data_IF_560162876956
#
_entry.id   IF_560162876956
#
_cell.length_a   1.000
_cell.length_b   1.000
_cell.length_c   1.000
_cell.angle_alpha   90.00
_cell.angle_beta   90.00
_cell.angle_gamma   90.00
#
_symmetry.space_group_name_H-M   'P 1'
#
loop_
_entity.id
_entity.type
_entity.pdbx_description
1 polymer ?
#
# COMPACT_ATOMS: atom_id res chain seq x y z
N UNK A 1 -10.45 -25.17 40.07
CA UNK A 1 -11.74 -26.19 40.09
C UNK A 1 -12.85 -26.01 38.73
N UNK A 2 -12.98 -26.97 38.11
CA UNK A 2 -13.05 -28.31 37.73
C UNK A 2 -13.28 -28.64 37.08
N UNK A 3 -12.32 -29.90 37.01
CA UNK A 3 -12.15 -31.08 35.60
C UNK A 3 -13.29 -31.43 35.05
N UNK A 4 -13.48 -32.21 33.64
CA UNK A 4 -14.40 -32.62 33.61
C UNK A 4 -13.74 -33.20 32.23
N UNK A 5 -13.07 -34.44 32.56
CA UNK A 5 -12.15 -35.52 31.69
C UNK A 5 -13.44 -36.68 30.69
N UNK A 6 -13.67 -36.52 29.58
CA UNK A 6 -14.28 -38.12 29.27
C UNK A 6 -13.25 -38.39 28.06
N UNK A 7 -13.37 -39.63 27.97
CA UNK A 7 -12.45 -40.44 27.77
C UNK A 7 -13.25 -41.43 26.85
N UNK A 8 -13.49 -41.93 25.78
CA UNK A 8 -14.16 -42.98 25.11
C UNK A 8 -13.29 -44.22 24.03
N UNK A 9 -13.14 -44.84 24.99
CA UNK A 9 -12.42 -46.56 24.37
C UNK A 9 -13.02 -47.13 23.27
N UNK A 10 -12.07 -47.44 21.93
CA UNK A 10 -11.76 -48.78 21.89
C UNK A 10 -12.91 -49.72 21.57
N UNK A 11 -13.56 -50.34 20.12
CA UNK A 11 -13.88 -51.42 19.53
C UNK A 11 -12.76 -51.94 18.51
N UNK A 12 -12.08 -52.61 18.86
CA UNK A 12 -11.54 -53.50 17.92
C UNK A 12 -12.53 -54.72 16.93
N UNK A 13 -12.97 -54.87 15.78
CA UNK A 13 -12.88 -55.86 14.90
C UNK A 13 -12.36 -55.85 13.74
N UNK A 14 -11.51 -57.46 14.21
CA UNK A 14 -10.60 -57.99 13.08
C UNK A 14 -11.75 -58.38 12.28
N UNK A 15 -11.37 -57.84 10.58
CA UNK A 15 -12.56 -58.47 9.53
C UNK A 15 -11.10 -59.16 8.53
N UNK A 16 -11.11 -60.19 8.22
CA UNK A 16 -9.98 -60.69 7.43
C UNK A 16 -10.97 -60.98 6.07
N UNK A 17 -10.74 -60.42 5.08
CA UNK A 17 -11.28 -60.84 3.71
C UNK A 17 -9.86 -60.31 2.74
N UNK A 18 -9.72 -61.39 2.28
CA UNK A 18 -8.89 -61.15 0.82
C UNK A 18 -9.78 -61.33 0.01
N UNK A 19 -9.49 -59.65 -0.63
CA UNK A 19 -10.32 -59.67 -2.51
C UNK A 19 -9.09 -59.65 -3.41
N UNK A 20 -8.81 -59.83 -4.45
CA UNK A 20 -7.93 -59.94 -5.56
C UNK A 20 -7.58 -58.43 -5.80
N UNK A 21 -6.13 -58.09 -5.84
CA UNK A 21 -5.72 -57.02 -6.45
C UNK A 21 -6.32 -56.84 -8.19
N UNK A 22 -6.90 -56.42 -8.42
CA UNK A 22 -7.05 -56.30 -10.12
C UNK A 22 -6.30 -54.71 -10.20
N UNK A 23 -5.09 -55.30 -10.63
CA UNK A 23 -4.32 -53.94 -11.23
C UNK A 23 -4.66 -53.75 -12.40
N UNK A 24 -6.04 -52.93 -12.75
CA UNK A 24 -6.36 -52.14 -13.60
C UNK A 24 -5.10 -51.15 -14.37
N UNK A 25 -4.55 -51.97 -14.94
CA UNK A 25 -3.56 -51.15 -15.67
C UNK A 25 -4.37 -50.30 -16.82
N UNK A 26 -4.76 -48.86 -16.24
CA UNK A 26 -4.96 -47.36 -16.82
C UNK A 26 -3.82 -47.68 -18.12
N UNK A 27 -4.51 -48.04 -19.31
CA UNK A 27 -3.96 -47.42 -20.72
C UNK A 27 -3.93 -46.07 -21.04
N UNK A 28 -2.85 -45.57 -20.50
CA UNK A 28 -2.56 -44.02 -20.78
C UNK A 28 -2.86 -44.24 -22.38
N UNK A 29 -4.07 -43.48 -22.29
CA UNK A 29 -4.34 -42.77 -24.00
C UNK A 29 -3.49 -41.91 -24.56
N UNK A 30 -2.38 -42.35 -25.31
CA UNK A 30 -1.70 -40.88 -26.08
C UNK A 30 -2.45 -40.61 -26.28
N UNK A 31 -2.83 -39.53 -26.01
CA UNK A 31 -3.28 -38.48 -27.32
C UNK A 31 -2.88 -37.96 -28.69
N UNK A 32 -3.37 -39.38 -29.64
CA UNK A 32 -2.88 -39.11 -31.06
C UNK A 32 -2.62 -37.95 -31.44
N UNK A 33 -2.15 -37.18 -30.75
CA UNK A 33 -1.93 -35.60 -31.50
C UNK A 33 -0.11 -35.71 -32.28
N UNK A 34 0.07 -34.73 -33.32
CA UNK A 34 1.54 -34.84 -34.08
C UNK A 34 1.68 -33.65 -34.03
N UNK A 35 2.81 -33.48 -33.24
CA UNK A 35 3.87 -31.92 -33.58
C UNK A 35 4.17 -32.06 -35.22
N UNK A 36 3.70 -30.69 -35.57
CA UNK A 36 4.94 -30.18 -36.53
C UNK A 36 5.05 -29.23 -36.70
N UNK A 37 6.41 -28.63 -37.65
CA UNK A 37 7.14 -27.49 -37.62
C UNK A 37 8.10 -27.86 -38.89
N UNK A 38 8.76 -26.36 -39.71
CA UNK A 38 9.36 -26.25 -39.99
C UNK A 38 11.15 -26.33 -39.76
N UNK A 39 11.69 -26.86 -39.31
CA UNK A 39 13.17 -26.89 -38.94
C UNK A 39 14.14 -25.88 -39.70
N UNK A 40 14.85 -25.89 -39.33
CA UNK A 40 16.50 -24.68 -39.99
C UNK A 40 16.33 -24.86 -41.28
N UNK A 41 16.73 -26.29 -41.26
CA UNK A 41 16.98 -26.75 -42.95
C UNK A 41 15.56 -26.95 -43.91
N UNK A 42 14.62 -26.00 -43.32
CA UNK A 42 13.48 -26.02 -44.17
C UNK A 42 12.47 -27.45 -44.41
N UNK A 43 13.18 -28.57 -43.56
CA UNK A 43 12.02 -30.00 -43.77
C UNK A 43 11.01 -29.62 -42.37
N UNK A 44 10.31 -30.33 -43.11
CA UNK A 44 8.89 -30.53 -42.20
C UNK A 44 9.17 -31.44 -40.88
N UNK A 45 9.64 -31.17 -39.62
CA UNK A 45 9.72 -32.16 -38.68
C UNK A 45 8.47 -32.54 -37.92
N UNK A 46 8.48 -34.05 -37.03
CA UNK A 46 6.89 -34.18 -36.56
C UNK A 46 7.66 -34.98 -35.38
N UNK A 47 6.75 -34.57 -34.58
CA UNK A 47 6.68 -35.54 -33.55
C UNK A 47 5.44 -35.77 -32.76
N UNK A 48 5.40 -36.87 -31.38
CA UNK A 48 4.45 -36.95 -30.41
C UNK A 48 4.34 -35.93 -29.72
N UNK A 49 5.21 -35.47 -29.47
CA UNK A 49 5.05 -33.91 -28.10
C UNK A 49 6.31 -32.80 -28.64
N UNK A 50 6.29 -32.01 -28.35
CA UNK A 50 6.51 -30.50 -28.88
C UNK A 50 8.30 -30.45 -29.25
N UNK A 51 8.11 -29.98 -30.31
CA UNK A 51 9.62 -30.01 -30.51
C UNK A 51 10.63 -29.54 -30.22
N UNK A 52 11.73 -29.66 -29.62
CA UNK A 52 12.84 -28.65 -29.04
C UNK A 52 13.19 -28.05 -29.99
N UNK A 53 13.42 -28.78 -31.48
CA UNK A 53 14.34 -27.69 -32.31
C UNK A 53 13.54 -26.55 -32.85
N UNK A 54 12.05 -26.64 -32.93
CA UNK A 54 11.07 -25.32 -33.43
C UNK A 54 10.82 -24.57 -32.30
N UNK A 55 11.26 -24.43 -30.88
CA UNK A 55 10.66 -23.57 -29.91
C UNK A 55 11.23 -22.49 -29.82
N UNK A 56 11.64 -21.67 -30.87
CA UNK A 56 11.64 -20.27 -31.69
C UNK A 56 10.25 -19.73 -32.41
N UNK A 57 9.87 -20.96 -33.18
CA UNK A 57 8.71 -21.01 -33.80
C UNK A 57 7.10 -21.83 -33.81
N UNK A 58 6.91 -21.08 -34.58
CA UNK A 58 5.25 -21.88 -34.66
C UNK A 58 5.49 -23.35 -34.82
N UNK A 59 4.43 -24.57 -33.90
CA UNK A 59 4.36 -25.38 -34.29
C UNK A 59 3.22 -25.63 -34.51
N UNK A 60 2.43 -26.58 -35.16
CA UNK A 60 0.95 -27.07 -35.69
C UNK A 60 1.02 -28.46 -35.15
N UNK A 61 -0.13 -28.64 -34.45
CA UNK A 61 -0.96 -29.44 -33.57
C UNK A 61 -2.17 -30.20 -34.20
N UNK A 62 -1.40 -31.41 -35.03
CA UNK A 62 -2.03 -32.26 -36.07
C UNK A 62 -3.20 -33.47 -35.42
N UNK A 63 -4.35 -33.39 -35.48
CA UNK A 63 -4.55 -34.64 -35.10
C UNK A 63 -4.27 -36.20 -35.90
N UNK A 64 -4.50 -37.69 -35.40
CA UNK A 64 -4.61 -38.18 -36.24
C UNK A 64 -4.78 -38.33 -38.19
N UNK A 65 -5.72 -37.92 -38.04
CA UNK A 65 -6.37 -37.67 -39.43
C UNK A 65 -6.02 -36.59 -40.05
N UNK A 66 -4.49 -35.82 -39.63
CA UNK A 66 -4.14 -34.75 -40.02
C UNK A 66 -4.70 -32.78 -39.77
N UNK A 67 -5.64 -33.51 -39.21
CA UNK A 67 -7.11 -31.76 -38.89
C UNK A 67 -5.86 -30.92 -38.23
N UNK A 68 -5.92 -29.90 -38.06
CA UNK A 68 -5.53 -28.94 -37.59
C UNK A 68 -6.30 -28.98 -36.30
N UNK A 69 -5.76 -28.99 -35.03
CA UNK A 69 -6.30 -29.31 -33.55
C UNK A 69 -5.76 -28.09 -32.82
N UNK A 70 -4.65 -27.27 -33.11
CA UNK A 70 -4.17 -26.15 -32.43
C UNK A 70 -2.71 -25.71 -33.23
N UNK A 71 -2.45 -24.10 -32.80
CA UNK A 71 -1.39 -23.45 -32.84
C UNK A 71 -0.53 -23.35 -31.95
N UNK A 72 0.53 -23.96 -31.71
CA UNK A 72 1.63 -23.78 -30.16
C UNK A 72 2.72 -22.23 -31.09
N UNK A 73 2.41 -21.41 -30.33
CA UNK A 73 3.36 -20.23 -30.76
C UNK A 73 5.00 -20.38 -30.48
N UNK A 74 5.97 -19.64 -30.98
CA UNK A 74 7.39 -19.61 -30.62
C UNK A 74 6.85 -19.46 -29.08
N UNK A 75 8.12 -20.13 -27.92
CA UNK A 75 8.65 -19.57 -26.74
C UNK A 75 8.87 -18.33 -27.06
N UNK A 76 8.56 -17.21 -25.80
CA UNK A 76 8.87 -15.87 -26.11
C UNK A 76 10.85 -16.38 -25.37
N UNK A 77 11.17 -15.04 -25.65
CA UNK A 77 12.67 -14.73 -25.31
C UNK A 77 12.88 -14.51 -23.81
N UNK A 78 13.95 -14.76 -23.23
CA UNK A 78 14.32 -14.06 -21.77
C UNK A 78 13.46 -12.72 -21.68
N UNK A 79 13.94 -11.93 -21.85
CA UNK A 79 13.66 -10.50 -22.70
C UNK A 79 11.73 -10.21 -22.83
N UNK A 80 11.35 -10.91 -23.62
CA UNK A 80 10.17 -11.10 -24.46
C UNK A 80 8.92 -11.28 -22.78
N UNK A 81 9.74 -12.63 -22.34
CA UNK A 81 8.77 -13.00 -20.86
C UNK A 81 9.11 -12.13 -20.07
N UNK A 82 9.73 -11.49 -19.47
CA UNK A 82 10.30 -10.34 -18.45
C UNK A 82 9.32 -8.83 -18.61
N UNK A 83 9.12 -8.43 -20.37
CA UNK A 83 8.61 -7.50 -20.56
C UNK A 83 6.59 -8.03 -20.30
N UNK A 84 6.41 -8.87 -21.00
CA UNK A 84 5.10 -9.72 -20.73
C UNK A 84 4.54 -9.94 -19.17
N UNK A 85 5.62 -10.37 -18.35
CA UNK A 85 5.32 -10.22 -16.93
C UNK A 85 5.24 -9.18 -16.27
N UNK A 86 6.08 -7.98 -16.78
CA UNK A 86 6.39 -6.47 -16.58
C UNK A 86 5.04 -6.51 -16.80
N UNK A 87 4.32 -6.26 -18.00
CA UNK A 87 2.72 -6.11 -18.30
C UNK A 87 2.08 -6.25 -17.75
N UNK A 88 2.03 -7.45 -17.52
CA UNK A 88 0.79 -8.00 -16.46
C UNK A 88 0.52 -7.80 -15.21
N UNK A 89 1.78 -7.43 -14.37
CA UNK A 89 2.17 -6.66 -13.07
C UNK A 89 1.60 -5.85 -12.95
N UNK A 90 1.84 -4.89 -14.12
CA UNK A 90 1.17 -3.24 -13.39
C UNK A 90 -0.51 -3.69 -14.19
N UNK A 91 -0.93 -4.18 -15.03
CA UNK A 91 -2.44 -4.41 -15.57
C UNK A 91 -3.14 -4.97 -13.92
N UNK A 92 -2.28 -6.23 -13.71
CA UNK A 92 -3.13 -6.84 -12.84
C UNK A 92 -2.84 -5.73 -11.00
N UNK A 93 -1.84 -4.35 -10.66
CA UNK A 93 -1.86 -3.75 -10.32
C UNK A 93 -3.14 -2.70 -10.01
N UNK A 94 -3.25 -2.30 -11.58
CA UNK A 94 -4.27 -1.22 -11.73
C UNK A 94 -5.60 -1.82 -11.45
N UNK A 95 -5.99 -2.91 -11.77
CA UNK A 95 -7.28 -3.85 -11.35
C UNK A 95 -6.96 -3.68 -10.02
N UNK A 96 -6.45 -4.78 -9.08
CA UNK A 96 -6.16 -4.14 -8.19
C UNK A 96 -6.58 -2.82 -7.28
N UNK A 97 -6.15 -2.08 -8.10
CA UNK A 97 -5.82 -0.71 -7.52
C UNK A 97 -7.40 0.19 -7.67
N UNK A 98 -8.30 -0.12 -8.88
CA UNK A 98 -9.66 0.24 -9.47
C UNK A 98 -10.71 -0.35 -8.37
N UNK A 99 -10.62 -1.83 -7.52
CA UNK A 99 -11.38 -2.54 -6.90
C UNK A 99 -11.33 -2.19 -5.40
N UNK A 100 -9.84 -1.80 -5.02
CA UNK A 100 -9.77 -1.32 -3.74
C UNK A 100 -10.53 0.53 -3.48
N UNK A 101 -10.26 1.24 -4.66
CA UNK A 101 -10.96 2.76 -4.95
C UNK A 101 -12.42 2.08 -4.88
N UNK A 102 -12.91 1.24 -5.06
CA UNK A 102 -14.23 1.20 -5.24
C UNK A 102 -15.02 0.47 -3.68
N UNK A 103 -14.46 -0.44 -3.08
CA UNK A 103 -14.37 -0.71 -1.56
C UNK A 103 -13.93 0.49 -0.97
N UNK A 104 -13.29 1.41 -0.99
CA UNK A 104 -12.89 2.13 0.12
C UNK A 104 -14.30 3.25 0.02
N UNK A 105 -14.42 3.50 -1.26
CA UNK A 105 -15.71 4.27 -1.24
C UNK A 105 -16.68 3.85 -0.49
N UNK A 106 -17.36 2.67 -1.12
CA UNK A 106 -18.54 1.76 -0.81
C UNK A 106 -18.22 2.17 1.08
N UNK A 107 -17.43 1.67 1.80
CA UNK A 107 -17.22 1.42 3.57
C UNK A 107 -17.27 3.04 3.97
N UNK A 108 -16.44 4.15 3.09
CA UNK A 108 -16.74 5.66 3.22
C UNK A 108 -18.01 6.27 3.65
N UNK A 109 -19.09 5.33 2.31
CA UNK A 109 -20.42 5.67 2.89
C UNK A 109 -21.26 5.29 3.65
N UNK A 110 -21.12 3.81 3.77
CA UNK A 110 -21.65 3.00 4.68
C UNK A 110 -20.97 3.63 6.28
N UNK A 111 -20.17 4.05 6.52
CA UNK A 111 -19.77 4.45 7.42
C UNK A 111 -20.16 5.83 7.93
N UNK A 112 -20.57 6.69 7.05
CA UNK A 112 -21.05 7.92 6.78
C UNK A 112 -22.10 8.07 5.69
N UNK A 113 -23.05 7.94 6.51
CA UNK A 113 -24.68 7.98 5.39
C UNK A 113 -25.08 9.60 5.11
N UNK A 114 -24.46 10.05 6.02
CA UNK A 114 -24.30 11.63 5.89
C UNK A 114 -23.88 12.86 6.38
N UNK A 115 -23.79 13.63 6.05
CA UNK A 115 -22.56 14.85 6.35
C UNK A 115 -22.77 15.02 8.43
N UNK A 116 -23.89 14.99 8.70
CA UNK A 116 -24.24 15.11 10.12
C UNK A 116 -23.51 13.99 11.71
N UNK A 117 -23.72 12.67 10.50
CA UNK A 117 -22.71 11.17 10.95
C UNK A 117 -20.90 11.81 10.53
N UNK A 118 -20.44 12.00 9.33
CA UNK A 118 -19.03 12.50 9.74
C UNK A 118 -19.25 13.91 10.72
N UNK A 119 -19.37 14.49 10.83
CA UNK A 119 -19.34 15.66 11.17
C UNK A 119 -19.24 15.08 12.85
N UNK A 120 -19.96 14.44 13.32
CA UNK A 120 -19.89 14.14 14.57
C UNK A 120 -18.67 13.37 15.15
N UNK A 121 -18.69 12.38 14.48
CA UNK A 121 -16.93 11.54 14.43
C UNK A 121 -15.77 12.60 14.07
N UNK A 122 -15.72 13.61 13.17
CA UNK A 122 -15.07 14.70 13.28
C UNK A 122 -14.53 15.43 14.98
N UNK A 123 -15.97 15.67 15.06
CA UNK A 123 -15.75 16.36 16.26
C UNK A 123 -15.60 15.98 17.66
N UNK A 124 -15.61 14.43 17.88
CA UNK A 124 -15.02 13.52 18.68
C UNK A 124 -13.37 13.31 18.28
N UNK A 125 -12.71 13.48 17.47
CA UNK A 125 -11.79 13.01 17.14
C UNK A 125 -10.73 14.24 17.51
N UNK A 126 -11.66 15.39 16.74
CA UNK A 126 -10.58 16.72 17.45
C UNK A 126 -10.47 17.24 18.28
N UNK A 127 -11.88 16.66 20.21
CA UNK A 127 -12.41 16.81 21.12
C UNK A 127 -10.66 16.59 22.01
N UNK A 128 -10.36 15.11 21.66
CA UNK A 128 -9.41 14.68 22.80
C UNK A 128 -8.01 15.58 22.44
N UNK A 129 -7.89 16.03 21.23
CA UNK A 129 -6.87 16.49 20.85
C UNK A 129 -6.59 18.10 21.57
N UNK A 130 -7.75 18.59 21.24
CA UNK A 130 -8.23 19.86 21.98
C UNK A 130 -7.51 20.07 23.11
N UNK A 131 -8.49 18.60 24.31
CA UNK A 131 -8.58 18.54 25.42
C UNK A 131 -6.98 18.25 26.14
N UNK A 132 -5.88 17.48 24.96
CA UNK A 132 -4.66 17.50 25.13
C UNK A 132 -3.45 18.87 25.15
N UNK A 133 -4.39 19.83 24.04
CA UNK A 133 -3.65 20.69 23.57
C UNK A 133 -3.83 22.29 24.64
N UNK A 134 -4.98 22.00 25.74
CA UNK A 134 -5.75 22.83 26.82
C UNK A 134 -4.46 21.94 28.13
N UNK A 135 -4.88 21.12 28.05
CA UNK A 135 -3.45 20.82 29.05
C UNK A 135 -2.19 21.08 29.22
N UNK A 136 -1.34 20.94 27.75
CA UNK A 136 -0.62 21.42 27.34
C UNK A 136 -0.41 22.74 27.62
N UNK A 137 -1.88 24.14 27.60
CA UNK A 137 -1.18 25.35 27.81
C UNK A 137 -1.37 25.29 29.48
N UNK A 138 -1.75 24.74 30.21
CA UNK A 138 -1.85 24.89 31.47
C UNK A 138 -0.52 24.61 32.27
N UNK A 139 0.10 23.30 31.90
CA UNK A 139 0.76 23.43 32.05
C UNK A 139 2.48 24.01 31.94
N UNK A 140 2.38 24.67 30.73
CA UNK A 140 2.88 25.55 30.21
C UNK A 140 2.80 27.20 30.83
N UNK A 141 1.75 27.25 31.68
CA UNK A 141 1.56 28.52 32.48
C UNK A 141 1.91 28.10 33.76
N UNK A 142 1.58 26.99 34.41
CA UNK A 142 2.41 26.60 35.59
C UNK A 142 3.91 26.63 35.44
N UNK A 143 4.70 26.23 34.95
CA UNK A 143 6.07 26.36 34.54
C UNK A 143 6.73 27.78 34.34
N UNK A 144 5.71 28.67 33.60
CA UNK A 144 6.01 30.18 33.98
C UNK A 144 5.85 30.83 35.32
N UNK A 145 4.90 30.17 36.11
CA UNK A 145 5.06 30.64 37.46
C UNK A 145 5.28 30.29 37.88
N UNK A 146 5.79 28.56 38.17
CA UNK A 146 7.33 27.96 38.82
C UNK A 146 8.50 29.01 38.72
N UNK A 147 8.88 29.45 37.53
CA UNK A 147 10.15 30.23 36.82
C UNK A 147 10.55 31.48 37.97
N UNK A 148 9.21 32.40 37.78
CA UNK A 148 9.03 33.81 38.22
C UNK A 148 9.90 33.76 39.47
N UNK A 149 9.81 32.93 40.81
CA UNK A 149 10.06 33.26 42.07
C UNK A 149 11.72 32.70 41.74
N UNK A 150 12.18 31.77 40.81
CA UNK A 150 13.65 31.27 40.62
C UNK A 150 14.00 32.45 40.16
N UNK A 151 13.37 33.19 39.47
CA UNK A 151 14.34 34.21 38.56
C UNK A 151 14.47 35.63 39.58
N UNK A 152 13.19 35.72 40.83
CA UNK A 152 13.38 36.65 42.32
C UNK A 152 14.18 36.77 42.56
N UNK A 153 14.74 35.04 43.20
CA UNK A 153 15.70 34.97 43.85
C UNK A 153 17.22 35.10 42.93
N UNK A 154 17.37 35.04 41.94
CA UNK A 154 18.40 35.29 41.09
C UNK A 154 18.90 36.89 41.09
N UNK A 155 17.78 37.67 40.78
CA UNK A 155 18.04 38.74 41.65
C UNK A 155 18.37 39.41 42.69
N UNK A 156 18.49 38.58 43.27
CA UNK A 156 19.27 38.99 44.97
C UNK A 156 20.95 38.72 45.01
N UNK A 157 20.99 37.65 44.41
CA UNK A 157 22.40 37.98 43.72
C UNK A 157 23.28 39.00 43.30
N UNK A 158 22.44 39.86 42.40
CA UNK A 158 22.91 41.24 41.94
C UNK A 158 23.97 41.00 41.23
N UNK A 159 24.38 40.05 40.23
CA UNK A 159 25.17 39.44 39.40
C UNK A 159 26.50 38.64 40.28
N UNK A 160 26.78 38.38 40.97
CA UNK A 160 27.47 37.26 41.44
C UNK A 160 27.02 35.81 41.33
N UNK A 161 27.71 34.91 41.34
CA UNK A 161 27.76 33.40 41.47
C UNK A 161 26.37 33.31 42.51
N UNK A 162 25.30 32.71 41.54
CA UNK A 162 24.30 31.74 42.83
C UNK A 162 23.98 30.67 43.18
N UNK A 163 23.70 30.28 43.86
CA UNK A 163 23.64 28.46 44.34
C UNK A 163 23.57 27.87 42.67
N UNK A 164 24.16 26.08 42.95
CA UNK A 164 24.24 25.25 42.29
C UNK A 164 22.72 24.96 42.17
N UNK A 165 22.44 24.61 43.55
CA UNK A 165 20.79 24.60 43.37
C UNK A 165 19.92 25.58 42.61
N UNK A 166 19.97 26.64 43.06
CA UNK A 166 19.45 27.23 42.21
C UNK A 166 19.13 27.06 40.05
N UNK A 167 20.66 27.22 40.08
CA UNK A 167 20.75 27.04 38.55
C UNK A 167 20.48 26.06 38.38
N UNK A 168 20.35 24.55 39.18
CA UNK A 168 19.87 23.37 38.54
C UNK A 168 18.14 23.36 38.58
N UNK A 169 17.30 24.31 39.33
CA UNK A 169 15.89 24.44 39.12
C UNK A 169 15.77 25.06 38.46
N UNK A 170 16.54 26.42 37.83
CA UNK A 170 15.91 27.00 36.35
C UNK A 170 16.26 26.39 35.23
N UNK A 171 17.53 25.48 34.84
CA UNK A 171 17.56 24.34 33.83
C UNK A 171 16.24 23.47 33.70
N UNK A 172 15.93 22.94 35.11
CA UNK A 172 15.20 21.78 34.70
C UNK A 172 13.54 22.70 34.50
N UNK A 173 13.86 23.66 35.15
CA UNK A 173 12.14 24.04 34.92
C UNK A 173 12.39 25.02 32.85
N UNK A 174 13.60 25.36 32.59
CA UNK A 174 13.88 25.86 31.29
C UNK A 174 13.63 24.55 30.35
N UNK A 175 14.47 23.16 30.74
CA UNK A 175 14.19 22.09 29.78
C UNK A 175 12.61 21.66 29.84
N UNK A 176 12.00 21.46 31.27
CA UNK A 176 10.44 21.30 30.74
C UNK A 176 9.57 22.30 30.21
N UNK A 177 10.09 23.36 30.20
CA UNK A 177 9.45 24.24 29.75
C UNK A 177 9.83 23.92 27.77
N UNK A 178 10.94 23.79 27.72
CA UNK A 178 10.93 23.00 26.30
C UNK A 178 10.16 22.33 25.51
N UNK A 179 10.53 21.15 26.12
CA UNK A 179 9.94 20.14 26.30
C UNK A 179 8.10 20.18 25.49
N UNK A 180 7.47 21.21 26.90
CA UNK A 180 6.32 21.80 26.42
C UNK A 180 5.90 22.24 25.55
N UNK A 181 7.05 23.27 24.89
CA UNK A 181 6.60 23.99 23.63
C UNK A 181 6.73 22.87 22.83
N UNK A 182 7.65 21.71 22.30
CA UNK A 182 7.98 20.83 21.48
C UNK A 182 6.28 19.89 21.25
N UNK A 183 6.24 20.00 22.44
CA UNK A 183 4.64 18.52 22.50
C UNK A 183 3.53 19.82 21.97
N UNK A 184 3.52 20.99 22.16
CA UNK A 184 2.42 22.01 22.29
C UNK A 184 2.76 22.09 20.27
N UNK A 185 3.50 21.99 19.86
CA UNK A 185 3.70 22.11 17.97
C UNK A 185 3.48 20.83 17.84
N UNK A 186 3.95 19.22 18.09
CA UNK A 186 3.25 18.28 17.68
C UNK A 186 1.71 18.31 17.86
N UNK A 187 1.16 18.69 18.53
CA UNK A 187 -0.22 18.60 19.13
C UNK A 187 -0.41 19.70 17.90
N UNK A 188 -0.63 20.52 17.50
CA UNK A 188 -0.61 21.71 16.67
C UNK A 188 -0.61 20.66 14.93
N UNK A 189 0.46 20.57 15.03
CA UNK A 189 0.65 19.57 13.62
C UNK A 189 -0.57 18.09 13.46
N UNK A 190 -0.32 17.64 14.66
CA UNK A 190 -1.50 16.71 14.76
C UNK A 190 -2.94 17.09 14.32
N UNK A 191 -3.02 18.21 14.89
CA UNK A 191 -4.73 18.72 14.73
C UNK A 191 -4.76 19.27 13.62
N UNK A 192 -4.01 19.52 13.18
CA UNK A 192 -3.77 20.10 11.46
C UNK A 192 -4.00 18.93 10.29
N UNK A 193 -3.29 17.91 10.65
CA UNK A 193 -3.19 16.67 9.59
C UNK A 193 -4.69 16.11 9.88
N UNK A 194 -5.24 15.64 11.51
CA UNK A 194 -6.46 15.14 11.12
C UNK A 194 -7.42 15.70 10.68
N UNK A 195 -7.41 17.35 10.90
CA UNK A 195 -8.18 18.26 10.18
C UNK A 195 -8.51 18.31 9.02
N UNK A 196 -7.52 18.14 8.31
CA UNK A 196 -7.20 18.02 6.71
C UNK A 196 -7.61 16.74 6.35
N UNK A 197 -7.23 15.52 7.09
CA UNK A 197 -7.87 14.67 6.77
C UNK A 197 -9.39 14.55 6.16
N UNK A 198 -10.21 14.76 7.75
CA UNK A 198 -11.63 14.53 7.84
C UNK A 198 -12.47 15.75 6.46
N UNK A 199 -10.97 16.48 5.98
CA UNK A 199 -12.00 17.97 5.28
C UNK A 199 -11.90 17.05 3.97
N UNK A 200 -10.52 16.48 3.31
CA UNK A 200 -10.57 15.65 2.24
C UNK A 200 -11.39 14.58 2.22
N UNK A 201 -11.58 13.99 3.17
CA UNK A 201 -12.46 12.63 3.35
C UNK A 201 -14.20 13.30 2.99
N UNK A 202 -14.58 14.22 3.55
CA UNK A 202 -15.69 15.05 3.35
C UNK A 202 -15.90 15.74 2.01
N UNK A 203 -14.68 16.04 1.31
CA UNK A 203 -14.69 16.55 -0.13
C UNK A 203 -15.22 15.35 -0.99
N UNK A 204 -14.50 13.80 -0.99
CA UNK A 204 -14.93 13.05 -1.66
C UNK A 204 -16.47 12.52 -0.93
N UNK A 205 -16.92 12.58 0.00
CA UNK A 205 -18.09 12.25 0.71
C UNK A 205 -19.17 12.94 -0.30
N UNK A 206 -19.19 13.93 -0.14
CA UNK A 206 -19.95 15.22 -0.57
C UNK A 206 -20.46 14.83 -2.27
N UNK A 207 -19.13 14.35 -3.06
CA UNK A 207 -19.32 13.69 -4.10
C UNK A 207 -19.87 12.38 -4.77
N UNK A 208 -19.99 11.64 -3.60
CA UNK A 208 -20.58 10.20 -3.51
C UNK A 208 -21.90 10.25 -3.37
N UNK A 209 -22.72 10.97 -2.27
CA UNK A 209 -24.05 11.14 -1.76
C UNK A 209 -24.27 11.91 -2.93
N UNK A 210 -23.86 13.08 -3.85
CA UNK A 210 -24.34 13.97 -4.86
C UNK A 210 -24.53 12.32 -6.30
N UNK A 211 -23.82 11.12 -5.89
CA UNK A 211 -24.04 9.91 -7.00
C UNK A 211 -23.26 9.76 -7.46
N UNK A 212 -21.72 10.34 -7.27
CA UNK A 212 -20.78 9.73 -8.43
C UNK A 212 -20.52 8.57 -8.35
N UNK A 213 -20.31 7.39 -8.83
CA UNK A 213 -19.87 6.14 -8.87
C UNK A 213 -18.58 6.19 -7.69
N UNK A 214 -18.97 4.82 -7.14
CA UNK A 214 -17.47 4.47 -6.42
C UNK A 214 -16.31 3.96 -7.08
N UNK A 215 -15.16 4.48 -6.99
CA UNK A 215 -13.67 4.19 -7.40
C UNK A 215 -14.00 5.20 -8.40
N UNK A 216 -14.60 6.18 -8.77
CA UNK A 216 -14.25 7.06 -10.20
C UNK A 216 -13.89 8.42 -9.69
N UNK A 217 -13.65 8.61 -8.25
CA UNK A 217 -13.44 10.11 -7.81
C UNK A 217 -11.53 10.33 -7.78
N UNK A 218 -10.90 9.39 -7.63
CA UNK A 218 -9.59 9.24 -7.42
C UNK A 218 -9.03 9.31 -9.50
N UNK A 219 -9.88 8.40 -9.99
CA UNK A 219 -9.30 8.61 -11.84
C UNK A 219 -9.52 10.03 -12.16
N UNK A 220 -10.33 10.73 -12.13
CA UNK A 220 -10.60 11.79 -12.79
C UNK A 220 -9.52 12.83 -12.16
N UNK A 221 -9.05 12.87 -10.95
CA UNK A 221 -8.18 13.91 -10.15
C UNK A 221 -6.85 13.36 -10.71
N UNK A 222 -6.57 11.88 -11.22
CA UNK A 222 -5.14 11.26 -11.62
C UNK A 222 -5.23 12.35 -13.15
N UNK A 223 -6.35 12.13 -13.53
CA UNK A 223 -6.23 12.51 -15.22
C UNK A 223 -6.44 13.81 -15.03
N UNK A 224 -6.66 14.91 -14.69
CA UNK A 224 -6.78 16.30 -14.16
C UNK A 224 -5.29 16.56 -14.14
N UNK A 225 -4.43 15.66 -12.98
CA UNK A 225 -3.20 16.68 -12.98
C UNK A 225 -2.49 15.92 -13.56
N UNK A 226 -2.21 14.90 -14.58
CA UNK A 226 -2.05 14.53 -15.85
C UNK A 226 -1.85 14.97 -16.95
N UNK A 227 -3.05 15.57 -17.23
CA UNK A 227 -3.35 16.79 -17.66
C UNK A 227 -2.65 17.98 -17.89
N UNK A 228 -3.01 18.45 -16.81
CA UNK A 228 -2.08 20.04 -16.42
C UNK A 228 -0.74 20.09 -15.76
N UNK A 229 -0.24 18.47 -15.86
CA UNK A 229 1.75 18.50 -15.53
C UNK A 229 1.93 18.33 -17.28
N UNK A 230 1.07 17.86 -18.13
CA UNK A 230 1.79 18.03 -19.76
C UNK A 230 1.24 19.04 -20.19
N UNK A 231 0.47 19.80 -19.60
CA UNK A 231 0.04 21.46 -19.94
C UNK A 231 1.24 22.67 -19.74
N UNK A 232 1.91 22.08 -18.55
CA UNK A 232 3.56 22.75 -18.39
C UNK A 232 4.24 22.86 -19.78
N UNK A 233 4.64 24.16 -20.44
CA UNK A 233 5.96 24.61 -21.02
C UNK A 233 6.95 24.27 -20.70
N UNK A 234 7.69 23.56 -21.37
CA UNK A 234 9.01 22.80 -20.65
C UNK A 234 9.69 24.76 -21.27
N UNK A 235 10.21 24.85 -19.39
CA UNK A 235 11.10 25.87 -19.22
C UNK A 235 12.51 25.42 -19.86
N UNK A 236 13.05 25.82 -21.39
CA UNK A 236 14.68 25.94 -21.76
C UNK A 236 14.97 26.35 -21.30
N UNK A 237 16.42 25.80 -20.39
CA UNK A 237 17.52 26.10 -19.74
C UNK A 237 18.06 26.92 -20.79
N UNK A 238 18.19 27.95 -20.62
CA UNK A 238 19.07 29.26 -21.10
C UNK A 238 20.43 28.65 -20.71
N UNK A 239 21.57 27.47 -21.08
CA UNK A 239 22.65 27.16 -20.80
C UNK A 239 23.41 28.52 -21.24
N UNK A 240 23.91 29.64 -19.99
CA UNK A 240 24.69 30.71 -19.99
C UNK A 240 26.01 30.14 -20.67
N UNK A 241 26.56 30.30 -21.99
CA UNK A 241 28.18 30.13 -21.99
C UNK A 241 28.74 30.66 -21.15
N UNK A 242 29.96 30.16 -20.74
CA UNK A 242 31.51 30.88 -19.94
C UNK A 242 32.22 31.65 -20.91
N UNK A 243 32.20 33.45 -20.58
CA UNK A 243 32.69 34.15 -20.86
C UNK A 243 34.02 33.94 -21.01
N UNK A 244 34.62 33.93 -22.18
CA UNK A 244 36.46 33.82 -22.43
C UNK A 244 36.69 34.59 -22.17
N UNK A 245 38.07 34.93 -20.84
CA UNK A 245 38.78 35.89 -20.47
C UNK A 245 40.16 36.24 -21.65
N UNK A 246 40.08 37.80 -21.87
CA UNK A 246 41.07 38.20 -22.61
C UNK A 246 42.46 38.18 -21.91
N UNK A 247 43.61 38.03 -22.35
CA UNK A 247 44.75 37.60 -22.51
C UNK A 247 45.42 38.99 -22.08
#
# INVERSE_FOLDING_TARGET
>A
MIQTTAMFESRLLAGLLCLGAATSAVAQQSSGQVFTCKGPSGRTLTSDRLIGECMDREQRVLARDGTLLRIVPPSLTAEERAEKDARDQRAAAEARAKVDAVTRDRNLVQRYPNGAAHQKVRDAALADLRTSMQLSETRQAELRAERKPLLDEVEFYKGNAFPAKLRQQLDANDAAAAAQRDAQKNQAAELARVTALFDTELARLKRLWAGAAPGSIGLAAADEAASAAAAKPAVKSATKAPAARPQ
#
